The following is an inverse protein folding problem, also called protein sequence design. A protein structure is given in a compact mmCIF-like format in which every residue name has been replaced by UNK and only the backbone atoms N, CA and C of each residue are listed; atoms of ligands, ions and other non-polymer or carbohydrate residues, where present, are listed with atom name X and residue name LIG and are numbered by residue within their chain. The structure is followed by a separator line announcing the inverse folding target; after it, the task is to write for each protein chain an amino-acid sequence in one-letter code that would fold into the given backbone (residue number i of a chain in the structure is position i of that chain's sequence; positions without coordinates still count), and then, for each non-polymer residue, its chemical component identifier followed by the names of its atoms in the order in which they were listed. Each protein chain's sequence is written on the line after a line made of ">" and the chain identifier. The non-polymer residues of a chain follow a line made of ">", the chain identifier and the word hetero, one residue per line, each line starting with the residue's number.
data_IF_149156740085
#
_entry.id   IF_149156740085
#
_cell.length_a   1.000
_cell.length_b   1.000
_cell.length_c   1.000
_cell.angle_alpha   90.00
_cell.angle_beta   90.00
_cell.angle_gamma   90.00
#
_symmetry.space_group_name_H-M   'P 1'
#
loop_
_entity.id
_entity.type
_entity.pdbx_description
1 polymer ?
#
# COMPACT_ATOMS: atom_id res chain seq x y z
N UNK A 1 11.91 -5.38 10.38
CA UNK A 1 12.31 -5.94 8.68
C UNK A 1 12.74 -7.64 8.86
N UNK A 2 13.61 -8.24 9.81
CA UNK A 2 14.12 -9.11 8.95
C UNK A 2 15.49 -9.32 8.85
N UNK A 3 16.48 -10.68 8.82
CA UNK A 3 17.59 -10.80 7.83
C UNK A 3 16.66 -11.31 6.62
N UNK A 4 17.38 -10.56 5.35
CA UNK A 4 16.81 -11.30 4.16
C UNK A 4 18.79 -12.17 4.00
N UNK A 5 18.02 -13.43 3.30
CA UNK A 5 18.87 -14.49 3.03
C UNK A 5 17.97 -14.85 1.46
N UNK A 6 19.43 -16.10 0.76
CA UNK A 6 18.80 -16.91 -0.06
C UNK A 6 18.22 -18.11 0.43
N UNK A 7 16.80 -18.37 0.10
CA UNK A 7 17.01 -20.36 0.08
C UNK A 7 16.24 -21.02 -1.02
N UNK A 8 16.72 -21.92 -1.47
CA UNK A 8 16.25 -22.73 -3.18
C UNK A 8 16.00 -21.62 -3.57
N UNK A 9 16.52 -20.66 -3.98
CA UNK A 9 17.33 -19.91 -5.11
C UNK A 9 15.76 -18.46 -4.98
N UNK A 10 15.32 -18.45 -3.64
CA UNK A 10 14.15 -17.35 -3.53
C UNK A 10 14.98 -17.03 -2.52
N UNK A 11 14.40 -15.41 -2.01
CA UNK A 11 14.65 -14.22 -0.98
C UNK A 11 13.98 -14.68 0.14
N UNK A 12 13.70 -14.22 1.27
CA UNK A 12 13.03 -14.41 2.50
C UNK A 12 13.92 -13.65 3.53
N UNK A 13 13.02 -12.94 4.51
CA UNK A 13 13.42 -12.47 5.45
C UNK A 13 13.42 -13.42 6.97
N UNK A 14 14.40 -13.80 6.60
CA UNK A 14 14.32 -14.71 8.59
C UNK A 14 14.47 -13.61 9.56
N UNK A 15 13.30 -14.25 10.81
CA UNK A 15 13.35 -13.45 12.39
C UNK A 15 13.20 -11.68 11.63
N UNK A 16 11.69 -11.58 12.16
CA UNK A 16 11.30 -9.86 12.33
C UNK A 16 11.73 -9.82 14.04
N UNK A 17 12.34 -8.64 14.34
CA UNK A 17 12.16 -7.88 15.95
C UNK A 17 11.11 -7.20 15.62
N UNK A 18 10.29 -7.43 17.00
CA UNK A 18 9.35 -6.69 17.43
C UNK A 18 9.14 -5.15 17.04
N UNK A 19 8.60 -4.21 16.59
CA UNK A 19 8.31 -3.05 16.32
C UNK A 19 7.35 -2.16 17.25
N UNK A 20 7.58 -0.96 16.67
CA UNK A 20 6.58 -0.37 17.58
C UNK A 20 5.70 -0.71 19.02
N UNK A 21 4.65 0.18 19.34
CA UNK A 21 4.40 -0.21 20.15
C UNK A 21 3.76 -1.43 20.86
N UNK A 22 4.17 -1.95 21.77
CA UNK A 22 4.77 -3.18 22.62
C UNK A 22 3.03 -3.33 22.88
N UNK A 23 2.39 -2.61 23.26
CA UNK A 23 1.12 -2.56 23.81
C UNK A 23 -0.11 -3.22 22.96
N UNK A 24 -0.07 -3.25 21.29
CA UNK A 24 -0.98 -3.85 20.40
C UNK A 24 -0.71 -5.04 19.48
N UNK A 25 -1.54 -5.61 19.00
CA UNK A 25 -1.54 -6.85 18.82
C UNK A 25 -1.46 -7.15 17.27
N UNK A 26 -1.17 -5.73 16.39
CA UNK A 26 -0.74 -5.45 14.95
C UNK A 26 0.94 -5.34 14.94
N UNK A 27 1.67 -4.79 16.42
CA UNK A 27 2.90 -4.75 16.55
C UNK A 27 3.70 -6.16 17.32
N UNK A 28 3.16 -7.01 17.34
CA UNK A 28 3.33 -8.42 17.51
C UNK A 28 3.68 -9.10 16.53
N UNK A 29 4.95 -9.65 16.99
CA UNK A 29 5.07 -10.86 15.94
C UNK A 29 5.29 -12.47 16.51
N UNK A 30 4.99 -13.60 16.28
CA UNK A 30 4.71 -14.49 16.82
C UNK A 30 6.32 -15.23 16.20
N UNK A 31 7.25 -15.86 17.29
CA UNK A 31 8.27 -16.99 16.77
C UNK A 31 7.67 -17.40 16.98
N UNK A 32 7.09 -18.32 15.87
CA UNK A 32 7.27 -20.00 16.08
C UNK A 32 8.06 -20.78 16.32
N UNK A 33 8.32 -22.13 16.72
CA UNK A 33 9.48 -23.12 16.52
C UNK A 33 9.78 -23.48 15.27
N UNK A 34 9.42 -22.89 14.13
CA UNK A 34 9.31 -23.48 13.13
C UNK A 34 10.95 -23.33 12.75
N UNK A 35 11.45 -23.62 12.02
CA UNK A 35 12.57 -23.57 11.01
C UNK A 35 12.53 -22.62 10.32
N UNK A 36 13.45 -21.46 9.74
CA UNK A 36 13.08 -20.50 8.99
C UNK A 36 12.34 -19.38 9.22
N UNK A 37 11.54 -19.65 10.22
CA UNK A 37 10.59 -18.42 10.80
C UNK A 37 11.18 -17.07 10.26
N UNK A 38 10.00 -16.33 10.09
CA UNK A 38 9.86 -15.12 9.63
C UNK A 38 9.45 -14.29 10.38
N UNK A 39 8.33 -14.57 11.12
CA UNK A 39 7.31 -13.56 11.83
C UNK A 39 6.24 -12.62 11.33
N UNK A 40 5.28 -12.11 11.89
CA UNK A 40 4.79 -10.92 11.57
C UNK A 40 5.32 -9.02 12.00
N UNK A 41 5.22 -8.45 11.43
CA UNK A 41 5.65 -7.34 11.61
C UNK A 41 4.25 -6.03 10.45
N UNK A 42 4.35 -4.89 11.55
CA UNK A 42 3.63 -3.41 10.85
C UNK A 42 4.38 -3.61 9.55
N UNK A 43 3.10 -3.19 8.31
CA UNK A 43 3.56 -2.89 7.15
C UNK A 43 4.59 -1.51 7.45
N UNK A 44 4.10 -0.16 8.25
CA UNK A 44 5.57 0.65 8.15
C UNK A 44 6.52 0.54 8.39
N UNK A 45 6.47 -0.87 9.64
CA UNK A 45 7.94 -0.52 10.20
C UNK A 45 9.09 -1.92 9.47
N UNK A 46 7.98 -2.31 9.00
CA UNK A 46 9.15 -3.62 7.99
C UNK A 46 9.64 -2.92 6.86
N UNK A 47 9.05 -2.03 6.36
CA UNK A 47 9.18 -1.44 5.17
C UNK A 47 10.34 -0.60 4.93
N UNK A 48 9.97 0.62 6.47
CA UNK A 48 10.65 1.24 6.99
C UNK A 48 12.64 0.82 6.64
N UNK A 49 12.20 -1.02 7.73
CA UNK A 49 13.96 -1.54 7.73
C UNK A 49 14.14 -1.87 6.60
N UNK A 50 13.75 -2.38 5.77
CA UNK A 50 14.36 -2.85 4.25
C UNK A 50 14.60 -2.25 3.47
N UNK A 51 14.41 -0.76 3.74
CA UNK A 51 14.54 0.14 2.35
C UNK A 51 16.07 0.18 2.19
N UNK A 52 17.25 -0.39 2.77
CA UNK A 52 18.66 -0.33 2.55
C UNK A 52 18.94 -2.26 2.56
N UNK A 53 18.58 -2.68 2.30
CA UNK A 53 18.74 -4.48 2.18
C UNK A 53 19.87 -4.40 1.04
N UNK A 54 19.26 -3.53 -0.06
CA UNK A 54 19.92 -3.86 -1.28
C UNK A 54 21.16 -3.70 -0.98
N UNK A 55 21.38 -2.14 -0.46
CA UNK A 55 23.12 -2.07 0.20
C UNK A 55 23.90 -2.86 0.34
N UNK A 56 23.21 -3.65 1.15
CA UNK A 56 23.85 -4.90 2.48
C UNK A 56 23.75 -6.45 1.56
N UNK A 57 22.52 -6.34 1.21
CA UNK A 57 22.23 -7.88 0.37
C UNK A 57 22.01 -7.50 -0.88
N UNK A 58 22.69 -7.15 -1.68
CA UNK A 58 22.22 -7.06 -3.35
C UNK A 58 21.17 -8.07 -4.30
N UNK A 59 21.09 -8.96 -3.44
CA UNK A 59 20.67 -10.42 -3.88
C UNK A 59 18.59 -9.83 -3.97
N UNK A 60 18.72 -9.58 -2.76
CA UNK A 60 17.21 -8.69 -2.51
C UNK A 60 16.76 -8.48 -3.76
N UNK A 61 17.28 -7.99 -5.02
CA UNK A 61 16.78 -6.86 -5.86
C UNK A 61 15.54 -6.03 -5.96
N UNK A 62 14.48 -6.36 -7.11
CA UNK A 62 13.73 -5.69 -6.67
C UNK A 62 12.14 -6.43 -5.72
N UNK A 63 12.74 -7.09 -4.80
CA UNK A 63 11.69 -8.12 -4.07
C UNK A 63 11.02 -6.83 -2.75
N UNK A 64 11.81 -6.37 -2.32
CA UNK A 64 11.10 -5.98 -1.56
C UNK A 64 9.97 -4.48 -1.98
N UNK A 65 10.65 -3.88 -3.30
CA UNK A 65 9.63 -3.14 -4.19
C UNK A 65 8.12 -4.02 -4.84
N UNK A 66 8.49 -5.16 -4.97
CA UNK A 66 7.56 -6.02 -5.49
C UNK A 66 6.58 -6.52 -4.69
N UNK A 67 6.75 -6.75 -3.11
CA UNK A 67 6.17 -7.26 -2.26
C UNK A 67 5.41 -5.52 -1.22
N UNK A 68 6.11 -4.51 -1.11
CA UNK A 68 5.45 -3.55 -1.11
C UNK A 68 4.23 -3.08 -1.39
N UNK A 69 4.65 -2.87 -3.24
CA UNK A 69 3.61 -2.51 -4.11
C UNK A 69 2.74 -3.27 -4.85
N UNK A 70 2.79 -4.85 -4.42
CA UNK A 70 1.75 -5.89 -4.76
C UNK A 70 0.45 -5.72 -3.46
N UNK A 71 1.01 -5.30 -2.78
CA UNK A 71 0.17 -5.21 -1.13
C UNK A 71 -0.39 -3.53 -1.19
N UNK A 72 -0.38 -3.07 -2.19
CA UNK A 72 -1.12 -1.68 -2.48
C UNK A 72 -2.36 -1.82 -2.82
N UNK A 73 -3.19 -0.92 -2.26
CA UNK A 73 -4.87 -1.73 -2.76
C UNK A 73 -5.20 -0.65 -3.68
N UNK A 74 -6.28 -0.80 -4.61
CA UNK A 74 -6.91 -0.05 -6.11
C UNK A 74 -7.53 1.19 -5.25
N UNK A 75 -7.77 1.78 -3.66
CA UNK A 75 -7.96 2.58 -3.18
C UNK A 75 -6.84 3.68 -2.70
N UNK A 76 -5.50 3.04 -2.39
CA UNK A 76 -4.82 3.70 -1.94
C UNK A 76 -4.03 3.59 -1.02
N UNK A 77 -4.77 2.42 -0.45
CA UNK A 77 -4.41 1.85 1.01
C UNK A 77 -3.44 0.90 0.90
N UNK A 78 -3.05 0.40 2.24
CA UNK A 78 -2.53 -1.46 2.38
C UNK A 78 -2.84 -1.71 3.75
N UNK A 79 -2.56 -3.29 3.31
CA UNK A 79 -2.97 -3.98 5.14
C UNK A 79 -2.34 -3.52 6.01
N UNK A 80 -2.11 -3.99 7.09
CA UNK A 80 -0.90 -2.94 8.64
C UNK A 80 -0.96 -4.32 8.88
N UNK A 81 -0.90 -5.52 8.76
CA UNK A 81 0.04 -6.86 9.58
C UNK A 81 0.87 -7.31 8.25
N UNK A 82 1.93 -7.34 8.15
CA UNK A 82 2.37 -8.14 6.77
C UNK A 82 3.10 -9.66 7.72
N UNK A 83 2.84 -10.35 7.07
CA UNK A 83 2.69 -11.95 7.53
C UNK A 83 4.07 -12.26 6.85
N UNK A 84 4.21 -13.59 7.13
CA UNK A 84 5.51 -14.37 6.67
C UNK A 84 4.95 -14.88 5.24
N UNK A 85 5.87 -14.47 4.59
CA UNK A 85 6.04 -14.97 2.84
C UNK A 85 5.62 -16.43 2.69
N UNK A 86 4.95 -16.95 1.98
CA UNK A 86 3.99 -18.38 1.65
C UNK A 86 5.08 -18.91 0.44
N UNK A 87 5.11 -20.04 0.26
CA UNK A 87 5.83 -20.69 -1.67
C UNK A 87 3.85 -21.31 -1.57
N UNK A 88 3.46 -21.51 -2.55
CA UNK A 88 2.63 -21.96 -3.54
C UNK A 88 3.53 -22.93 -4.31
N UNK A 89 3.61 -24.54 -4.20
CA UNK A 89 4.00 -25.62 -5.14
C UNK A 89 3.04 -25.54 -6.06
N UNK A 90 3.74 -26.55 -7.06
CA UNK A 90 2.78 -26.73 -8.54
C UNK A 90 1.77 -27.50 -7.89
N UNK A 91 1.53 -28.13 -7.34
CA UNK A 91 0.04 -28.89 -6.48
C UNK A 91 -0.89 -27.90 -5.87
N UNK A 92 -0.10 -26.67 -5.74
CA UNK A 92 -1.04 -25.83 -4.99
C UNK A 92 -1.17 -25.82 -3.76
N UNK A 93 -0.43 -26.42 -3.18
CA UNK A 93 -0.41 -26.58 -1.81
C UNK A 93 0.88 -25.02 -1.39
N UNK A 94 -0.09 -24.00 -0.23
CA UNK A 94 0.45 -23.12 0.29
C UNK A 94 1.25 -23.31 1.65
N UNK A 95 2.35 -22.95 2.14
CA UNK A 95 3.33 -23.24 3.04
C UNK A 95 4.27 -21.98 3.37
N UNK A 96 4.71 -21.89 4.33
CA UNK A 96 5.91 -21.40 4.84
C UNK A 96 6.87 -21.86 3.92
N UNK A 97 8.33 -21.82 4.10
CA UNK A 97 9.78 -22.17 3.86
C UNK A 97 9.64 -23.10 5.23
N UNK A 98 9.29 -22.98 5.97
CA UNK A 98 9.70 -23.82 7.87
C UNK A 98 8.81 -25.18 7.00
N UNK A 99 7.13 -24.57 7.23
CA UNK A 99 6.72 -25.88 7.46
C UNK A 99 6.65 -27.12 6.22
N UNK A 100 7.08 -26.60 4.68
CA UNK A 100 7.55 -27.53 4.01
C UNK A 100 8.81 -28.29 4.58
N UNK A 101 9.78 -28.05 5.46
CA UNK A 101 10.51 -28.65 5.99
C UNK A 101 10.58 -29.33 6.73
N UNK A 102 9.31 -28.92 8.14
CA UNK A 102 8.54 -29.81 9.24
C UNK A 102 8.04 -30.71 8.46
N UNK A 103 7.05 -30.76 7.38
CA UNK A 103 6.09 -31.67 6.64
C UNK A 103 6.55 -33.39 5.86
N UNK A 104 7.91 -32.44 4.83
CA UNK A 104 8.51 -33.09 3.89
C UNK A 104 10.20 -33.38 4.00
N UNK A 105 10.59 -33.08 5.41
CA UNK A 105 12.51 -33.15 5.62
C UNK A 105 12.70 -31.50 5.11
N UNK A 106 14.00 -32.15 5.02
CA UNK A 106 15.07 -31.31 4.75
C UNK A 106 14.90 -31.09 2.53
N UNK A 107 15.45 -32.30 2.63
CA UNK A 107 15.87 -32.59 1.13
C UNK A 107 14.25 -31.67 -0.09
N UNK A 108 13.44 -32.75 0.41
CA UNK A 108 11.85 -32.70 -0.49
C UNK A 108 11.86 -31.22 0.06
N UNK A 109 11.29 -30.75 1.05
CA UNK A 109 10.83 -29.38 1.45
C UNK A 109 11.11 -28.47 0.91
N UNK A 110 12.58 -28.75 0.70
CA UNK A 110 13.96 -27.39 0.11
C UNK A 110 13.50 -27.52 -1.98
N UNK A 111 13.51 -28.69 -2.36
CA UNK A 111 12.93 -29.01 -3.54
C UNK A 111 11.89 -28.49 -3.62
N UNK A 112 10.76 -28.67 -3.20
CA UNK A 112 9.54 -27.94 -3.24
C UNK A 112 9.12 -26.16 -3.12
N UNK A 113 10.64 -25.76 -2.39
CA UNK A 113 10.17 -24.49 -2.04
C UNK A 113 11.13 -23.92 -3.31
N UNK A 114 12.00 -24.79 -4.38
CA UNK A 114 13.21 -23.88 -5.01
C UNK A 114 11.95 -24.04 -6.50
N UNK A 115 11.08 -25.10 -6.42
CA UNK A 115 10.04 -24.76 -7.58
C UNK A 115 8.79 -24.48 -7.23
N UNK A 116 8.49 -23.90 -6.41
CA UNK A 116 7.58 -22.91 -5.65
C UNK A 116 7.22 -21.07 -6.47
N UNK A 117 6.19 -21.21 -6.39
CA UNK A 117 6.27 -19.18 -6.23
C UNK A 117 6.38 -18.98 -4.79
N UNK A 118 6.92 -18.16 -4.60
CA UNK A 118 6.93 -17.20 -3.44
C UNK A 118 5.83 -15.93 -3.55
N UNK A 119 4.63 -15.82 -2.52
CA UNK A 119 4.03 -15.14 -2.54
C UNK A 119 3.57 -14.08 -1.16
N UNK A 120 4.15 -12.73 -0.86
CA UNK A 120 3.27 -11.84 0.10
C UNK A 120 2.09 -12.51 0.56
N UNK A 121 2.47 -12.37 2.20
CA UNK A 121 1.30 -12.53 2.65
C UNK A 121 1.22 -11.39 4.04
N UNK A 122 -0.12 -10.93 4.03
CA UNK A 122 -1.11 -9.88 4.92
C UNK A 122 -1.96 -9.76 5.41
N UNK A 123 -2.74 -9.11 6.70
CA UNK A 123 -3.68 -9.06 7.30
C UNK A 123 -4.25 -7.69 7.13
N UNK A 124 -5.24 -7.35 7.16
CA UNK A 124 -5.84 -5.86 7.10
C UNK A 124 -5.77 -5.16 8.64
N UNK A 125 -6.15 -5.75 9.50
CA UNK A 125 -5.58 -5.34 11.04
C UNK A 125 -6.18 -4.53 11.12
N UNK A 126 -6.37 -3.18 12.50
CA UNK A 126 -6.71 -2.17 12.59
C UNK A 126 -7.24 -1.44 11.74
N UNK A 127 -7.03 -1.02 10.81
CA UNK A 127 -7.12 0.14 10.30
C UNK A 127 -6.36 0.87 8.74
N UNK A 128 -6.54 1.71 8.30
CA UNK A 128 -5.67 2.70 7.53
C UNK A 128 -5.16 3.52 8.20
N UNK A 129 -3.93 3.17 8.05
CA UNK A 129 -2.94 4.58 8.14
C UNK A 129 -2.42 5.40 7.42
N UNK A 130 -2.37 6.82 7.54
CA UNK A 130 -1.88 7.45 6.71
C UNK A 130 -0.55 7.78 6.13
N UNK A 131 0.30 7.43 6.63
CA UNK A 131 2.03 7.38 6.31
C UNK A 131 2.04 5.70 6.14
N UNK A 132 1.56 4.87 5.81
CA UNK A 132 2.14 3.88 5.41
C UNK A 132 2.97 3.18 4.29
N UNK A 133 1.77 4.61 2.95
CA UNK A 133 2.72 4.07 1.93
C UNK A 133 4.06 5.20 1.50
N UNK A 134 4.40 5.66 2.51
CA UNK A 134 5.33 6.44 2.35
C UNK A 134 6.88 5.88 2.26
N UNK A 135 7.29 4.83 2.90
CA UNK A 135 8.44 4.47 2.45
C UNK A 135 8.97 3.37 0.97
N UNK A 136 7.58 3.72 0.03
CA UNK A 136 7.17 2.76 -0.91
C UNK A 136 8.47 3.47 -1.98
N UNK A 137 8.73 4.74 -2.25
CA UNK A 137 9.31 5.59 -3.08
C UNK A 137 10.79 5.32 -2.62
N UNK A 138 11.09 5.38 -1.42
CA UNK A 138 12.86 4.61 -0.44
C UNK A 138 13.21 3.49 -1.44
N UNK A 139 12.31 2.35 -0.93
CA UNK A 139 12.14 1.14 -2.03
C UNK A 139 12.62 1.38 -3.46
N UNK A 140 11.77 1.96 -3.97
CA UNK A 140 12.85 2.49 -5.60
C UNK A 140 14.10 3.30 -5.71
N UNK A 141 14.05 4.11 -5.04
CA UNK A 141 15.34 4.80 -5.47
C UNK A 141 16.17 4.22 -4.20
N UNK A 142 16.61 3.59 -3.31
CA UNK A 142 17.47 2.83 -2.78
C UNK A 142 18.10 1.33 -4.40
N UNK A 143 16.59 0.79 -5.01
CA UNK A 143 17.05 0.13 -5.83
C UNK A 143 17.66 0.81 -6.90
N UNK A 144 17.60 1.71 -7.83
CA UNK A 144 17.77 2.41 -8.18
C UNK A 144 19.60 3.18 -8.33
N UNK A 145 19.47 3.41 -7.54
CA UNK A 145 20.95 3.72 -6.95
C UNK A 145 21.64 2.55 -7.19
N UNK A 146 21.05 1.43 -7.31
CA UNK A 146 22.39 0.70 -7.14
C UNK A 146 22.46 -0.10 -8.76
N UNK A 147 20.79 -0.49 -9.41
CA UNK A 147 20.81 -0.29 -11.03
C UNK A 147 20.09 0.87 -11.49
N UNK A 148 20.69 1.62 -11.85
CA UNK A 148 19.35 2.96 -12.67
C UNK A 148 19.29 2.19 -13.84
N UNK A 149 20.03 1.79 -14.70
CA UNK A 149 19.48 1.10 -15.80
C UNK A 149 18.29 0.51 -15.78
N UNK A 150 18.22 0.14 -14.83
CA UNK A 150 16.87 -0.97 -15.01
C UNK A 150 15.36 -0.32 -14.27
N UNK A 151 15.65 0.74 -14.59
CA UNK A 151 14.49 1.92 -13.78
C UNK A 151 13.01 1.45 -14.84
N UNK A 152 13.25 1.44 -16.13
CA UNK A 152 12.22 0.92 -17.40
C UNK A 152 11.55 -0.72 -16.72
N UNK A 153 12.69 -1.69 -17.03
CA UNK A 153 12.34 -2.77 -16.14
C UNK A 153 11.44 -2.36 -15.01
N UNK A 154 11.67 -2.16 -14.21
CA UNK A 154 11.45 -2.21 -12.45
C UNK A 154 9.92 -1.59 -12.71
N UNK A 155 9.66 -0.06 -13.46
CA UNK A 155 8.41 0.38 -13.66
C UNK A 155 7.32 -0.45 -14.76
N UNK A 156 7.74 -1.26 -15.52
CA UNK A 156 6.80 -2.24 -16.26
C UNK A 156 6.82 -3.36 -15.29
N UNK A 157 7.40 -3.79 -13.96
CA UNK A 157 7.01 -4.77 -13.66
C UNK A 157 5.81 -5.02 -12.95
N UNK A 158 5.24 -6.40 -13.42
CA UNK A 158 3.50 -6.36 -13.38
C UNK A 158 3.27 -6.91 -11.91
N UNK A 159 2.21 -6.51 -10.77
CA UNK A 159 2.20 -6.85 -9.47
C UNK A 159 0.43 -6.89 -9.52
N UNK A 160 0.03 -7.88 -8.38
CA UNK A 160 -1.07 -8.13 -8.47
C UNK A 160 -1.69 -7.20 -7.48
N UNK A 161 -3.18 -6.52 -7.49
CA UNK A 161 -3.68 -5.93 -6.52
C UNK A 161 -4.01 -6.40 -5.20
N UNK A 162 -3.86 -6.41 -4.24
CA UNK A 162 -4.23 -6.36 -2.64
C UNK A 162 -5.80 -6.28 -3.17
N UNK A 163 -7.07 -6.97 -2.42
CA UNK A 163 -8.50 -6.24 -2.31
C UNK A 163 -8.59 -5.68 -1.14
N UNK A 164 -9.33 -4.56 -0.78
CA UNK A 164 -9.62 -3.66 0.19
C UNK A 164 -10.26 -4.95 0.98
N UNK A 165 -9.90 -5.19 2.05
CA UNK A 165 -10.61 -5.57 3.62
C UNK A 165 -11.85 -4.82 4.19
N UNK A 166 -11.23 -3.50 3.60
CA UNK A 166 -12.35 -2.71 4.57
C UNK A 166 -12.48 -1.52 3.24
N UNK A 167 -13.96 -1.02 3.17
CA UNK A 167 -14.15 0.14 2.69
C UNK A 167 -14.32 1.79 3.60
N UNK A 168 -12.99 2.46 2.98
CA UNK A 168 -13.59 3.96 3.60
C UNK A 168 -15.21 4.49 3.35
N UNK A 169 -16.13 4.84 4.65
CA UNK A 169 -17.08 5.27 4.24
C UNK A 169 -16.90 6.87 3.88
N UNK A 170 -17.78 7.25 2.70
CA UNK A 170 -18.22 8.21 2.18
C UNK A 170 -17.94 9.51 3.37
N UNK A 171 -17.94 10.79 3.20
CA UNK A 171 -18.14 11.63 4.28
C UNK A 171 -19.31 12.22 4.90
N UNK A 172 -20.68 11.66 3.81
CA UNK A 172 -21.69 11.71 4.10
C UNK A 172 -22.35 11.00 5.81
N UNK A 173 -21.55 9.37 5.63
CA UNK A 173 -21.62 8.92 6.50
C UNK A 173 -20.69 8.37 7.40
N UNK A 174 -19.67 9.00 7.81
CA UNK A 174 -18.47 9.50 8.80
C UNK A 174 -18.87 10.00 9.46
N UNK A 175 -19.60 11.41 9.23
CA UNK A 175 -20.42 12.65 10.36
C UNK A 175 -20.91 12.43 10.69
N UNK A 176 -22.34 12.72 12.23
CA UNK A 176 -23.42 12.61 12.63
C UNK A 176 -23.35 13.88 13.18
N UNK A 177 -24.53 14.79 13.59
CA UNK A 177 -24.83 15.58 14.96
C UNK A 177 -25.54 15.35 15.77
N UNK A 178 -24.77 15.16 17.07
CA UNK A 178 -25.43 14.68 18.19
C UNK A 178 -25.42 15.29 18.92
N UNK A 179 -26.50 16.34 20.11
CA UNK A 179 -26.51 17.39 21.16
C UNK A 179 -26.42 18.94 20.27
N UNK A 180 -26.34 19.09 19.14
CA UNK A 180 -25.58 20.19 18.65
C UNK A 180 -24.37 20.06 17.88
N UNK A 181 -23.62 18.89 18.17
CA UNK A 181 -21.95 19.13 18.12
C UNK A 181 -21.96 18.02 16.58
N UNK A 182 -20.92 18.52 15.92
CA UNK A 182 -20.40 17.43 14.85
C UNK A 182 -19.84 16.63 15.23
N UNK A 183 -19.92 15.00 15.13
CA UNK A 183 -18.98 14.22 15.72
C UNK A 183 -18.86 12.60 14.66
N UNK A 184 -17.71 12.10 14.69
CA UNK A 184 -17.37 11.53 13.59
C UNK A 184 -17.34 10.46 14.26
N UNK A 185 -18.20 9.11 13.86
CA UNK A 185 -18.30 7.69 14.63
C UNK A 185 -16.98 6.52 13.90
N UNK A 186 -17.68 6.71 12.70
CA UNK A 186 -16.98 5.77 11.79
C UNK A 186 -16.08 6.02 10.47
N UNK A 187 -15.16 5.33 10.57
CA UNK A 187 -14.62 5.64 9.36
C UNK A 187 -14.35 4.37 7.94
N UNK A 188 -15.09 2.97 9.13
CA UNK A 188 -14.24 2.03 7.94
C UNK A 188 -15.44 0.96 8.35
N UNK A 189 -15.63 0.47 6.99
CA UNK A 189 -16.60 -1.09 6.62
C UNK A 189 -15.94 -2.19 6.78
N UNK A 190 -15.60 -3.18 7.72
CA UNK A 190 -14.93 -4.02 7.26
C UNK A 190 -16.06 -4.87 5.75
N UNK A 191 -15.24 -5.57 5.42
CA UNK A 191 -15.47 -6.26 4.39
C UNK A 191 -14.61 -7.59 4.06
N UNK A 192 -13.84 -8.42 5.49
CA UNK A 192 -13.18 -9.60 4.95
C UNK A 192 -13.27 -10.77 3.97
N UNK A 193 -12.97 -11.43 2.50
CA UNK A 193 -12.95 -12.21 1.81
C UNK A 193 -11.13 -12.56 1.37
N UNK A 194 -11.64 -12.87 0.22
CA UNK A 194 -10.32 -12.84 -0.77
C UNK A 194 -9.27 -11.95 -0.83
N UNK A 195 -8.32 -12.19 -0.34
CA UNK A 195 -7.21 -11.40 -0.47
C UNK A 195 -6.32 -10.41 -1.65
N UNK A 196 -6.58 -11.36 -2.78
CA UNK A 196 -5.86 -11.23 -4.09
C UNK A 196 -6.94 -10.76 -4.91
N UNK A 197 -7.36 -9.63 -5.88
CA UNK A 197 -8.23 -9.11 -6.79
C UNK A 197 -7.97 -10.44 -7.74
N UNK A 198 -9.10 -10.90 -7.95
CA UNK A 198 -9.60 -11.70 -9.42
C UNK A 198 -10.40 -11.19 -10.39
N UNK A 199 -9.97 -11.92 -11.74
CA UNK A 199 -10.86 -10.95 -12.54
C UNK A 199 -11.74 -12.33 -12.96
N UNK A 200 -13.16 -12.18 -13.49
CA UNK A 200 -14.43 -13.06 -13.94
C UNK A 200 -13.76 -14.40 -14.17
N UNK A 201 -12.62 -15.00 -14.43
CA UNK A 201 -11.98 -15.78 -14.65
C UNK A 201 -11.22 -16.68 -13.49
N UNK A 202 -11.68 -15.98 -12.78
CA UNK A 202 -10.26 -16.23 -11.77
C UNK A 202 -8.89 -16.17 -11.61
N UNK A 203 -8.43 -15.27 -12.39
CA UNK A 203 -6.96 -15.02 -12.81
C UNK A 203 -6.80 -14.04 -11.60
N UNK A 204 -5.55 -13.37 -11.46
CA UNK A 204 -5.40 -12.62 -10.30
C UNK A 204 -5.17 -11.40 -11.47
N UNK A 205 -5.71 -10.20 -11.10
CA UNK A 205 -5.96 -8.75 -11.65
C UNK A 205 -4.55 -8.42 -11.33
N UNK A 206 -3.74 -7.86 -12.17
CA UNK A 206 -2.36 -7.18 -11.95
C UNK A 206 -2.68 -5.55 -12.60
N UNK A 207 -1.00 -5.31 -12.47
CA UNK A 207 -0.96 -3.53 -12.87
C UNK A 207 0.42 -3.60 -12.76
N UNK A 208 1.09 -2.86 -13.77
CA UNK A 208 2.55 -2.32 -13.81
C UNK A 208 2.80 -1.66 -12.34
N UNK A 209 4.26 -1.71 -11.59
CA UNK A 209 4.32 -0.40 -10.69
C UNK A 209 4.15 0.58 -11.02
N UNK A 210 4.47 0.88 -12.22
CA UNK A 210 4.03 2.65 -12.88
C UNK A 210 2.37 2.77 -12.90
N UNK A 211 1.71 2.02 -13.04
CA UNK A 211 0.34 1.80 -13.24
C UNK A 211 -0.06 2.17 -11.80
N UNK A 212 0.37 1.02 -10.79
CA UNK A 212 0.31 1.49 -9.15
C UNK A 212 0.39 2.31 -8.50
N UNK A 213 1.47 3.37 -9.18
CA UNK A 213 2.20 4.54 -8.09
C UNK A 213 1.43 5.70 -9.07
N UNK A 214 1.18 5.41 -10.31
CA UNK A 214 -0.34 6.75 -10.64
C UNK A 214 -1.42 6.61 -10.01
N UNK A 215 -2.17 5.66 -9.66
CA UNK A 215 -3.36 5.19 -9.56
C UNK A 215 -3.58 5.61 -7.50
N UNK A 216 -2.02 5.11 -7.13
CA UNK A 216 -1.75 5.84 -5.54
C UNK A 216 -1.64 6.99 -5.35
N UNK A 217 -1.10 7.92 -6.37
CA UNK A 217 -0.57 9.12 -6.06
C UNK A 217 -2.05 9.96 -6.42
N UNK A 218 -3.00 9.58 -7.40
CA UNK A 218 -4.02 9.98 -7.80
C UNK A 218 -5.00 10.38 -6.18
N UNK A 219 -5.47 8.69 -5.87
CA UNK A 219 -5.95 8.77 -4.78
C UNK A 219 -5.56 9.73 -3.63
N UNK A 220 -3.81 9.53 -3.03
CA UNK A 220 -3.44 10.11 -2.22
C UNK A 220 -3.70 11.87 -2.39
N UNK A 221 -3.69 12.20 -3.80
CA UNK A 221 -3.67 13.51 -4.23
C UNK A 221 -5.29 14.60 -3.52
N UNK A 222 -6.33 13.30 -4.55
CA UNK A 222 -7.56 13.28 -3.94
C UNK A 222 -8.37 13.54 -2.57
N UNK A 223 -7.21 12.86 -1.51
CA UNK A 223 -7.22 13.09 -0.04
C UNK A 223 -6.74 14.27 0.27
N UNK A 224 -5.96 15.37 -0.12
CA UNK A 224 -5.55 16.95 0.61
C UNK A 224 -6.52 17.12 1.41
N UNK A 225 -6.01 17.87 1.99
CA UNK A 225 -7.48 18.79 3.02
C UNK A 225 -8.08 20.43 1.99
N UNK A 226 -8.63 20.75 2.68
CA UNK A 226 -9.18 22.40 1.98
C UNK A 226 -8.01 23.27 1.62
N UNK A 227 -7.21 23.22 2.23
CA UNK A 227 -6.11 24.14 2.44
C UNK A 227 -5.26 23.77 1.44
N UNK A 228 -4.93 22.51 0.85
CA UNK A 228 -3.80 21.55 -0.49
C UNK A 228 -2.58 21.20 1.19
N UNK A 229 -2.20 21.39 2.39
CA UNK A 229 -1.16 21.26 3.22
C UNK A 229 -1.46 19.82 3.59
N UNK A 230 -1.83 19.39 3.59
CA UNK A 230 -1.62 17.65 4.30
C UNK A 230 -2.83 17.06 4.00
N UNK A 231 -2.23 15.48 3.63
CA UNK A 231 -3.25 14.52 3.95
C UNK A 231 -4.42 14.04 4.60
N UNK A 232 -5.72 13.79 4.67
CA UNK A 232 -6.55 13.82 5.73
C UNK A 232 -6.74 12.27 6.05
N UNK A 233 -6.83 12.26 7.17
CA UNK A 233 -6.60 11.18 7.79
C UNK A 233 -7.85 10.46 7.87
N UNK A 234 -8.67 10.45 6.66
CA UNK A 234 -9.90 9.99 6.64
C UNK A 234 -10.10 8.40 6.95
N UNK A 235 -8.49 7.33 6.80
CA UNK A 235 -9.08 6.24 7.56
C UNK A 235 -8.82 6.00 8.49
N UNK A 236 -9.20 6.94 9.99
CA UNK A 236 -9.11 6.68 11.38
C UNK A 236 -7.84 6.41 11.87
N UNK A 237 -7.01 6.38 10.97
CA UNK A 237 -5.41 6.18 11.79
C UNK A 237 -4.16 7.02 11.27
N UNK A 238 -3.88 7.62 12.34
CA UNK A 238 -2.91 9.36 11.92
C UNK A 238 -1.72 9.01 11.59
N UNK A 239 -1.11 7.92 12.07
CA UNK A 239 0.46 7.71 11.31
C UNK A 239 1.11 7.68 13.01
N UNK A 240 2.42 8.00 12.48
CA UNK A 240 3.25 8.52 13.97
C UNK A 240 2.76 10.00 14.87
N UNK A 241 2.11 10.47 14.42
CA UNK A 241 1.22 11.52 14.76
C UNK A 241 0.13 10.71 15.77
N UNK A 242 0.71 10.70 17.33
CA UNK A 242 -0.27 10.46 18.13
C UNK A 242 -1.25 11.58 18.90
N UNK A 243 -0.66 12.63 18.72
CA UNK A 243 -1.22 14.28 19.31
C UNK A 243 -2.43 14.27 18.23
N UNK A 244 -2.90 14.01 17.40
CA UNK A 244 -4.21 14.06 16.00
C UNK A 244 -4.70 12.26 16.20
N UNK A 245 -4.42 11.75 16.90
CA UNK A 245 -5.24 10.37 17.18
C UNK A 245 -6.65 11.04 18.00
N UNK A 246 -7.82 10.35 17.23
CA UNK A 246 -9.16 11.21 17.44
C UNK A 246 -9.67 12.19 16.84
N UNK A 247 -8.73 13.06 16.66
CA UNK A 247 -9.17 14.07 15.58
C UNK A 247 -9.66 13.79 14.32
N UNK A 248 -11.26 14.32 14.28
CA UNK A 248 -11.65 14.16 12.56
C UNK A 248 -10.83 14.53 11.33
N UNK A 249 -10.80 13.39 10.91
CA UNK A 249 -10.53 13.97 8.71
C UNK A 249 -10.15 15.02 8.63
N UNK A 250 -11.60 15.90 8.96
CA UNK A 250 -11.50 17.39 8.63
C UNK A 250 -10.76 18.09 9.54
N UNK A 251 -10.77 17.77 10.48
CA UNK A 251 -9.20 18.51 11.49
C UNK A 251 -7.87 17.85 11.53
N UNK A 252 -7.91 17.07 10.80
CA UNK A 252 -6.44 16.33 11.22
C UNK A 252 -6.00 16.07 9.62
N UNK A 253 -4.98 16.95 9.26
CA UNK A 253 -4.10 16.21 8.05
C UNK A 253 -2.64 16.17 8.57
N UNK A 254 -2.30 15.20 7.09
CA UNK A 254 -0.26 15.23 7.71
C UNK A 254 0.18 16.26 6.47
N UNK A 255 1.05 16.95 6.83
CA UNK A 255 1.80 17.87 6.07
C UNK A 255 2.88 17.04 5.47
N UNK A 256 3.64 16.23 6.55
CA UNK A 256 4.91 15.44 5.72
C UNK A 256 4.27 14.22 4.70
N UNK A 257 3.01 13.74 4.94
CA UNK A 257 2.43 12.65 3.79
C UNK A 257 2.30 13.70 2.82
N UNK A 258 2.09 14.98 2.48
CA UNK A 258 1.57 15.92 1.73
C UNK A 258 3.24 16.06 0.47
N UNK A 259 3.90 16.48 1.51
CA UNK A 259 5.76 16.27 0.74
C UNK A 259 5.93 15.35 0.78
N UNK A 260 5.52 14.27 0.87
CA UNK A 260 6.04 12.68 -0.03
C UNK A 260 5.17 12.40 -0.90
N UNK A 261 3.85 12.84 -1.12
CA UNK A 261 3.12 12.79 -2.13
C UNK A 261 3.95 13.67 -3.40
N UNK A 262 4.28 15.12 -3.02
CA UNK A 262 5.50 15.96 -4.36
C UNK A 262 5.89 15.31 -4.44
N UNK A 263 7.11 14.35 -3.78
CA UNK A 263 8.06 13.54 -4.31
C UNK A 263 7.91 12.56 -5.03
N UNK A 264 7.10 11.47 -4.83
CA UNK A 264 6.58 10.73 -5.69
C UNK A 264 5.95 11.64 -7.12
N UNK A 265 5.09 12.68 -7.32
CA UNK A 265 4.62 13.21 -8.13
C UNK A 265 5.99 13.75 -9.24
N UNK A 266 7.22 14.53 -8.02
CA UNK A 266 8.50 14.73 -9.26
C UNK A 266 8.96 13.65 -9.63
N UNK A 267 9.09 12.55 -9.00
CA UNK A 267 9.81 10.74 -9.47
C UNK A 267 8.84 10.40 -10.91
N UNK A 268 7.59 10.23 -10.63
CA UNK A 268 6.74 10.13 -11.65
C UNK A 268 6.81 11.00 -13.19
N UNK A 269 6.87 12.09 -13.06
CA UNK A 269 6.99 13.16 -14.17
C UNK A 269 7.88 12.83 -14.59
N UNK A 270 9.57 12.67 -13.42
CA UNK A 270 10.53 12.43 -14.44
C UNK A 270 10.80 10.85 -15.18
N UNK A 271 10.13 9.52 -14.60
CA UNK A 271 10.56 8.70 -15.37
C UNK A 271 8.89 8.56 -16.62
N UNK A 272 7.80 9.37 -16.34
CA UNK A 272 6.94 9.49 -17.46
C UNK A 272 7.77 9.92 -18.79
N UNK A 273 8.41 11.12 -18.25
CA UNK A 273 9.50 12.15 -19.24
C UNK A 273 10.48 11.34 -20.01
N UNK A 274 10.78 10.51 -19.29
CA UNK A 274 12.52 9.77 -19.77
C UNK A 274 12.20 8.39 -20.98
N UNK A 275 11.28 7.62 -20.41
CA UNK A 275 10.61 6.23 -21.25
C UNK A 275 9.39 7.03 -21.79
N UNK A 276 8.55 7.99 -22.08
CA UNK A 276 7.69 8.27 -22.78
C UNK A 276 6.71 7.03 -22.76
N UNK A 277 5.39 7.31 -22.61
CA UNK A 277 4.53 6.08 -22.57
C UNK A 277 2.84 6.45 -22.70
N UNK A 278 1.88 5.39 -22.60
CA UNK A 278 0.97 5.39 -22.43
C UNK A 278 0.83 4.22 -20.99
N UNK A 279 0.35 4.91 -20.00
CA UNK A 279 0.14 4.45 -19.45
C UNK A 279 -1.58 3.54 -19.03
N UNK A 280 -2.07 2.55 -19.01
CA UNK A 280 -2.81 1.81 -18.91
C UNK A 280 -3.60 2.07 -17.42
N UNK A 281 -4.91 2.34 -17.41
CA UNK A 281 -5.59 2.93 -16.07
C UNK A 281 -6.49 1.93 -15.56
N UNK A 282 -7.08 1.27 -14.48
CA UNK A 282 -8.32 0.89 -14.44
C UNK A 282 -9.22 2.46 -14.76
N UNK A 283 -10.62 2.14 -15.00
CA UNK A 283 -11.82 2.96 -15.60
C UNK A 283 -11.77 4.26 -14.69
N UNK A 284 -12.14 3.42 -12.75
CA UNK A 284 -12.25 4.48 -11.70
C UNK A 284 -10.92 5.42 -11.86
N UNK A 285 -9.88 5.13 -11.93
CA UNK A 285 -8.68 5.91 -11.55
C UNK A 285 -8.63 6.95 -12.86
N UNK A 286 -8.88 6.37 -14.17
CA UNK A 286 -8.63 7.09 -15.27
C UNK A 286 -9.45 8.09 -14.98
N UNK A 287 -10.96 7.90 -15.22
CA UNK A 287 -11.72 8.83 -14.48
C UNK A 287 -11.79 9.65 -13.28
N UNK A 288 -11.52 9.30 -12.15
CA UNK A 288 -10.38 10.16 -10.99
C UNK A 288 -9.71 11.15 -11.66
N UNK A 289 -8.41 10.80 -12.30
CA UNK A 289 -7.67 11.42 -12.90
C UNK A 289 -7.92 12.88 -13.49
N UNK A 290 -8.85 12.84 -14.34
CA UNK A 290 -9.70 13.42 -15.52
C UNK A 290 -10.65 14.13 -14.43
N UNK A 291 -11.20 13.67 -13.34
CA UNK A 291 -11.79 15.20 -12.71
C UNK A 291 -11.11 15.80 -11.76
N UNK A 292 -9.78 15.25 -11.03
CA UNK A 292 -8.76 16.27 -10.30
C UNK A 292 -7.98 17.25 -11.39
N UNK A 293 -7.53 16.46 -12.68
CA UNK A 293 -7.25 17.40 -13.76
C UNK A 293 -7.94 18.67 -13.81
N UNK A 294 -9.41 18.33 -14.16
CA UNK A 294 -10.37 19.58 -14.38
C UNK A 294 -10.77 20.24 -13.08
N UNK A 295 -10.56 19.72 -11.82
CA UNK A 295 -10.40 20.37 -10.69
C UNK A 295 -9.27 21.45 -10.47
N UNK A 296 -8.65 21.07 -10.87
CA UNK A 296 -7.27 21.85 -10.40
C UNK A 296 -6.94 22.91 -12.12
N UNK A 297 -7.67 22.49 -13.27
CA UNK A 297 -7.72 23.46 -14.31
C UNK A 297 -8.40 24.78 -13.89
N UNK A 298 -9.50 24.46 -13.42
CA UNK A 298 -10.60 25.32 -12.32
C UNK A 298 -10.47 26.34 -11.38
N UNK A 299 -9.08 26.37 -11.52
CA UNK A 299 -8.43 27.14 -9.80
C UNK A 299 -8.16 28.00 -10.58
N UNK A 300 -8.81 29.48 -9.97
CA UNK A 300 -8.14 30.60 -10.60
C UNK A 300 -6.83 31.07 -10.25
N UNK A 301 -6.11 31.92 -11.18
CA UNK A 301 -4.43 32.28 -10.53
C UNK A 301 -4.75 33.04 -9.19
N UNK A 302 -5.62 33.36 -8.90
CA UNK A 302 -5.96 34.51 -7.76
C UNK A 302 -7.15 33.93 -6.68
N UNK A 303 -7.06 32.96 -5.49
CA UNK A 303 -8.16 32.10 -4.80
C UNK A 303 -7.99 32.69 -3.47
N UNK A 304 -9.79 32.92 -3.47
CA UNK A 304 -9.85 32.81 -1.73
C UNK A 304 -10.39 31.58 -1.07
N UNK A 305 -10.64 31.49 -0.38
CA UNK A 305 -11.27 30.35 0.77
C UNK A 305 -11.84 29.47 -0.16
N UNK A 306 -13.38 30.20 -0.60
CA UNK A 306 -14.23 29.53 -1.22
C UNK A 306 -13.74 28.62 -2.08
N UNK A 307 -12.85 29.12 -3.09
CA UNK A 307 -12.35 28.22 -3.92
C UNK A 307 -11.82 27.17 -4.00
N UNK A 308 -11.34 27.46 -2.71
CA UNK A 308 -9.94 25.90 -1.89
C UNK A 308 -11.18 25.12 -1.61
N UNK A 309 -12.22 25.20 -1.11
CA UNK A 309 -13.55 24.66 -0.46
C UNK A 309 -13.72 23.69 -1.69
N UNK A 310 -14.15 24.48 -2.47
CA UNK A 310 -14.91 24.01 -3.92
C UNK A 310 -14.32 22.81 -4.64
N UNK A 311 -12.70 23.24 -4.62
CA UNK A 311 -11.61 22.27 -4.83
C UNK A 311 -11.48 21.05 -4.00
N UNK A 312 -11.66 21.16 -2.69
CA UNK A 312 -11.49 20.08 -1.98
C UNK A 312 -12.96 19.35 -1.80
N UNK A 313 -14.27 19.59 -2.20
CA UNK A 313 -15.49 19.20 -2.49
C UNK A 313 -15.31 18.41 -3.51
N UNK A 314 -14.78 18.87 -4.51
CA UNK A 314 -15.18 18.30 -5.93
C UNK A 314 -13.88 16.86 -6.20
N UNK A 315 -12.97 17.41 -5.54
CA UNK A 315 -12.06 16.43 -5.27
C UNK A 315 -12.34 15.06 -4.39
N UNK A 316 -12.79 15.64 -3.27
CA UNK A 316 -13.22 14.19 -2.46
C UNK A 316 -14.56 13.90 -2.85
N UNK A 317 -15.26 13.53 -3.58
CA UNK A 317 -16.83 13.68 -4.57
C UNK A 317 -16.22 12.51 -5.79
N UNK A 318 -15.10 12.95 -6.48
CA UNK A 318 -14.11 12.62 -7.25
C UNK A 318 -13.80 10.73 -6.81
N UNK A 319 -12.91 11.47 -5.20
CA UNK A 319 -12.47 10.09 -4.67
C UNK A 319 -13.34 9.06 -3.99
N UNK A 320 -14.57 9.88 -3.87
CA UNK A 320 -15.60 8.85 -2.87
C UNK A 320 -16.23 7.67 -4.34
N UNK A 321 -16.42 8.08 -5.16
CA UNK A 321 -16.70 8.03 -6.41
C UNK A 321 -16.11 6.92 -6.97
N UNK A 322 -14.68 6.77 -7.13
CA UNK A 322 -13.59 6.14 -7.30
C UNK A 322 -13.86 5.04 -6.49
N UNK A 323 -13.97 5.06 -5.25
CA UNK A 323 -13.93 3.92 -4.29
C UNK A 323 -15.13 3.28 -4.45
N UNK A 324 -16.30 3.86 -4.71
CA UNK A 324 -17.01 3.16 -4.76
C UNK A 324 -17.11 1.72 -6.03
N UNK A 325 -16.78 2.28 -6.84
CA UNK A 325 -16.75 1.78 -8.15
C UNK A 325 -15.31 0.60 -7.79
N UNK A 326 -14.52 0.77 -7.17
CA UNK A 326 -13.15 -0.02 -6.65
C UNK A 326 -13.87 -1.41 -6.13
N UNK A 327 -14.70 -1.02 -4.95
CA UNK A 327 -15.32 -1.50 -3.82
C UNK A 327 -16.00 -3.09 -4.91
N UNK A 328 -16.85 -2.19 -5.54
CA UNK A 328 -18.06 -2.79 -5.87
C UNK A 328 -17.63 -3.94 -6.87
N UNK A 329 -15.73 -3.47 -8.16
CA UNK A 329 -15.72 -4.38 -8.95
C UNK A 329 -14.87 -5.22 -8.93
N UNK A 330 -14.87 -6.03 -7.68
CA UNK A 330 -14.49 -6.89 -7.09
C UNK A 330 -15.26 -7.87 -6.29
N UNK A 331 -16.21 -8.32 -5.91
CA UNK A 331 -17.33 -8.97 -5.24
C UNK A 331 -17.76 -10.37 -6.33
#
# INVERSE_FOLDING_TARGET
>A
GGKPIRLAGHTFHLYSRKHGDLERDYNYFSLTQEPLSQGNGNFRDVWQNRRCDVSFAPFVGGKNVADFYSLIQPDGYNPLVIKPDLVQSASGETMTPGQYVLRYGRQEGMARIAQGTVKADADFGEGYWTDHWSYGLDLIEDFLRIWPEREQELMQMELPWYRPQAQILPREKRYSVSGGELRQYHFLEERPGEKWRRDGYGNLVKATLLEKLVCMCAMKFAALDAWGCGIEMEGGRPGWYDALNGLPALFGSSVTDAMELLRHLRFLKASLRRYGGKVSLPEPHYMLLMRLKQSVEDIPEYTGNTVLVDFWNSSKSALEHCREEVYTQGA
#
